data_IF_360564120678
#
_entry.id   IF_360564120678
#
_cell.length_a   1.000
_cell.length_b   1.000
_cell.length_c   1.000
_cell.angle_alpha   90.00
_cell.angle_beta   90.00
_cell.angle_gamma   90.00
#
_symmetry.space_group_name_H-M   'P 1'
#
loop_
_entity.id
_entity.type
_entity.pdbx_description
1 polymer ?
#
# COMPACT_ATOMS: atom_id res chain seq x y z
N UNK A 1 42.28 -29.32 -23.85
CA UNK A 1 41.72 -27.98 -24.23
C UNK A 1 40.64 -27.69 -23.03
N UNK A 2 40.57 -28.13 -21.86
CA UNK A 2 39.84 -28.09 -20.84
C UNK A 2 40.67 -27.81 -19.47
N UNK A 3 41.26 -27.07 -19.19
CA UNK A 3 42.25 -27.31 -17.86
C UNK A 3 41.79 -26.08 -17.18
N UNK A 4 42.48 -24.70 -18.43
CA UNK A 4 42.31 -23.30 -18.25
C UNK A 4 40.65 -22.70 -17.43
N UNK A 5 40.01 -23.21 -18.51
CA UNK A 5 38.44 -22.86 -18.03
C UNK A 5 37.91 -23.68 -16.53
N UNK A 6 38.32 -24.17 -16.73
CA UNK A 6 37.79 -24.97 -14.80
C UNK A 6 38.53 -24.36 -13.84
N UNK A 7 39.65 -24.07 -13.71
CA UNK A 7 39.98 -23.12 -12.96
C UNK A 7 39.69 -21.38 -12.69
N UNK A 8 39.13 -21.12 -14.00
CA UNK A 8 38.61 -19.63 -14.12
C UNK A 8 37.36 -19.59 -13.16
N UNK A 9 36.64 -20.75 -13.74
CA UNK A 9 35.32 -20.75 -13.16
C UNK A 9 35.44 -21.28 -11.53
N UNK A 10 36.55 -21.91 -11.28
CA UNK A 10 36.39 -22.15 -10.10
C UNK A 10 36.67 -20.82 -8.57
N UNK A 11 37.99 -20.03 -9.58
CA UNK A 11 37.80 -18.50 -9.10
C UNK A 11 37.07 -17.67 -9.10
N UNK A 12 35.89 -17.68 -10.23
CA UNK A 12 34.77 -16.86 -9.79
C UNK A 12 33.79 -17.53 -8.99
N UNK A 13 33.49 -18.74 -8.53
CA UNK A 13 32.97 -19.40 -8.03
C UNK A 13 33.31 -19.29 -6.59
N UNK A 14 34.51 -19.15 -6.30
CA UNK A 14 34.71 -18.67 -4.82
C UNK A 14 34.73 -17.21 -4.48
N UNK A 15 35.19 -16.34 -5.26
CA UNK A 15 34.87 -14.78 -5.83
C UNK A 15 32.84 -14.62 -5.35
N UNK A 16 32.89 -15.40 -6.28
CA UNK A 16 31.21 -15.11 -5.76
C UNK A 16 30.73 -15.60 -4.08
N UNK A 17 31.22 -16.84 -3.68
CA UNK A 17 30.85 -17.27 -2.24
C UNK A 17 31.80 -15.90 -1.11
N UNK A 18 32.51 -15.79 -1.39
CA UNK A 18 33.26 -14.82 -0.46
C UNK A 18 32.07 -13.38 -0.37
N UNK A 19 31.69 -13.39 -1.53
CA UNK A 19 30.95 -11.93 -1.76
C UNK A 19 30.03 -12.55 -0.51
N UNK A 20 29.29 -13.43 -1.03
CA UNK A 20 27.85 -13.65 -0.84
C UNK A 20 27.66 -13.82 0.92
N UNK A 21 28.92 -14.54 1.47
CA UNK A 21 29.17 -14.52 3.03
C UNK A 21 29.51 -13.55 3.82
N UNK A 22 30.53 -12.51 3.03
CA UNK A 22 29.82 -11.26 3.57
C UNK A 22 28.84 -10.18 4.00
N UNK A 23 28.03 -10.62 2.76
CA UNK A 23 26.81 -10.17 1.94
C UNK A 23 25.58 -10.72 3.54
N UNK A 24 25.78 -11.73 3.46
CA UNK A 24 24.82 -12.32 4.26
C UNK A 24 25.34 -11.99 6.63
N UNK A 25 26.52 -12.06 6.29
CA UNK A 25 27.20 -11.63 7.90
C UNK A 25 26.50 -9.77 7.48
N UNK A 26 26.51 -9.08 6.75
CA UNK A 26 25.71 -7.54 6.55
C UNK A 26 24.58 -7.56 7.31
N UNK A 27 23.93 -8.45 6.69
CA UNK A 27 22.23 -8.81 6.72
C UNK A 27 21.78 -9.49 7.93
N UNK A 28 22.41 -10.31 8.49
CA UNK A 28 22.23 -10.90 9.52
C UNK A 28 22.44 -9.88 10.86
N UNK A 29 23.84 -9.07 10.32
CA UNK A 29 23.65 -7.94 11.64
C UNK A 29 22.42 -6.96 11.72
N UNK A 30 21.67 -6.59 10.32
CA UNK A 30 20.75 -5.76 10.44
C UNK A 30 19.62 -5.60 10.52
N UNK A 31 19.31 -6.90 10.55
CA UNK A 31 18.34 -8.14 10.74
C UNK A 31 18.41 -8.27 12.65
N UNK A 32 19.19 -8.53 13.02
CA UNK A 32 19.59 -8.30 14.68
C UNK A 32 19.32 -7.45 15.25
N UNK A 33 19.99 -6.31 14.70
CA UNK A 33 19.71 -4.84 14.97
C UNK A 33 17.96 -4.78 14.91
N UNK A 34 17.13 -4.60 14.20
CA UNK A 34 16.27 -4.70 13.82
C UNK A 34 15.04 -5.44 14.75
N UNK A 35 15.04 -4.76 16.30
CA UNK A 35 14.26 -6.04 17.24
C UNK A 35 12.46 -5.60 17.40
N UNK A 36 12.50 -3.77 17.26
CA UNK A 36 11.60 -3.04 17.10
C UNK A 36 10.30 -3.70 16.42
N UNK A 37 9.41 -4.42 17.56
CA UNK A 37 8.10 -4.85 16.83
C UNK A 37 6.67 -4.28 16.70
N UNK A 38 6.08 -3.23 16.23
CA UNK A 38 5.18 -2.43 16.03
C UNK A 38 4.68 -2.29 14.87
N UNK A 39 3.50 -2.13 14.87
CA UNK A 39 2.39 -1.72 14.05
C UNK A 39 2.79 -0.82 12.89
N UNK A 40 3.27 -0.66 11.72
CA UNK A 40 4.00 0.22 10.43
C UNK A 40 2.79 0.99 9.56
N UNK A 41 3.11 1.90 8.96
CA UNK A 41 2.50 2.96 8.36
C UNK A 41 2.86 2.74 7.26
N UNK A 42 2.41 2.22 5.70
CA UNK A 42 3.36 2.56 4.64
C UNK A 42 2.45 3.31 3.54
N UNK A 43 3.66 3.83 2.59
CA UNK A 43 2.87 5.04 1.73
C UNK A 43 2.93 4.40 0.68
N UNK A 44 2.16 4.31 -0.09
CA UNK A 44 2.16 3.63 -1.77
C UNK A 44 1.83 4.92 -3.00
N UNK A 45 2.82 5.57 -3.03
CA UNK A 45 2.57 7.08 -4.14
C UNK A 45 3.24 6.89 -5.22
N UNK A 46 2.61 7.92 -6.06
CA UNK A 46 3.65 8.23 -7.31
C UNK A 46 2.85 8.29 -8.41
N UNK A 47 3.31 8.44 -9.71
CA UNK A 47 2.37 8.46 -10.67
C UNK A 47 1.95 7.09 -11.69
N UNK A 48 2.96 6.25 -10.83
CA UNK A 48 3.31 4.42 -11.86
C UNK A 48 2.08 3.58 -11.55
N UNK A 49 1.42 2.69 -11.98
CA UNK A 49 0.77 1.75 -11.67
C UNK A 49 1.39 0.90 -10.49
N UNK A 50 0.47 0.15 -10.10
CA UNK A 50 0.66 -1.15 -8.74
C UNK A 50 0.89 -0.56 -7.64
N UNK A 51 0.42 0.89 -7.11
CA UNK A 51 -0.44 1.52 -5.97
C UNK A 51 -1.16 0.47 -4.82
N UNK A 52 -2.50 0.83 -5.68
CA UNK A 52 -3.40 0.09 -5.25
C UNK A 52 -3.06 -1.33 -4.89
N UNK A 53 -2.86 -2.11 -6.00
CA UNK A 53 -2.22 -3.33 -6.23
C UNK A 53 -1.16 -4.16 -5.33
N UNK A 54 -0.50 -3.31 -5.12
CA UNK A 54 0.41 -3.57 -3.87
C UNK A 54 -0.41 -3.65 -2.43
N UNK A 55 -1.08 -2.72 -1.63
CA UNK A 55 -1.69 -2.21 -0.67
C UNK A 55 -2.76 -3.89 -0.76
N UNK A 56 -3.10 -4.15 -1.89
CA UNK A 56 -4.02 -5.47 -1.67
C UNK A 56 -2.98 -6.43 -1.94
N UNK A 57 -2.26 -6.26 -2.07
CA UNK A 57 -1.07 -7.91 -1.93
C UNK A 57 -0.89 -7.66 -0.28
N UNK A 58 -0.79 -6.77 0.28
CA UNK A 58 -0.45 -6.34 1.73
C UNK A 58 -1.71 -7.19 2.64
N UNK A 59 -3.14 -6.60 1.75
CA UNK A 59 -4.37 -7.35 2.43
C UNK A 59 -4.31 -8.62 2.24
N UNK A 60 -4.19 -9.44 1.32
CA UNK A 60 -3.71 -10.78 1.07
C UNK A 60 -3.22 -11.61 2.05
N UNK A 61 -2.14 -10.61 2.27
CA UNK A 61 -0.60 -11.36 3.10
C UNK A 61 -1.16 -11.35 4.37
N UNK A 62 -1.63 -10.43 4.99
CA UNK A 62 -2.15 -10.34 6.39
C UNK A 62 -3.41 -10.96 6.55
N UNK A 63 -4.17 -11.43 5.98
CA UNK A 63 -5.37 -12.41 5.86
C UNK A 63 -4.57 -13.75 5.71
N UNK A 64 -3.56 -14.26 4.90
CA UNK A 64 -2.61 -15.43 5.43
C UNK A 64 -1.91 -15.79 6.37
N UNK A 65 -1.82 -14.51 7.86
CA UNK A 65 -1.20 -14.86 8.92
C UNK A 65 -2.49 -14.42 9.81
N UNK A 66 -3.50 -14.71 9.11
CA UNK A 66 -4.79 -15.14 10.54
C UNK A 66 -4.95 -13.43 10.81
N UNK A 67 -4.93 -12.53 10.28
CA UNK A 67 -5.04 -11.11 10.71
C UNK A 67 -6.86 -10.43 9.97
N UNK A 68 -7.61 -10.19 10.71
CA UNK A 68 -8.70 -9.13 10.02
C UNK A 68 -8.19 -8.34 9.49
N UNK A 69 -8.90 -7.45 8.93
CA UNK A 69 -8.36 -6.58 7.81
C UNK A 69 -9.73 -5.81 7.47
N UNK A 70 -9.70 -4.12 7.75
CA UNK A 70 -10.13 -3.19 7.58
C UNK A 70 -9.82 -2.51 6.21
N UNK A 71 -10.75 -2.21 4.96
CA UNK A 71 -10.57 -1.68 3.57
C UNK A 71 -11.51 -0.60 3.61
N UNK A 72 -11.02 0.70 3.43
CA UNK A 72 -11.81 2.02 2.84
C UNK A 72 -11.43 2.57 1.65
N UNK A 73 -11.86 2.52 0.52
CA UNK A 73 -11.58 2.93 -0.58
C UNK A 73 -12.21 4.29 -0.45
N UNK A 74 -11.72 5.40 -0.97
CA UNK A 74 -11.86 7.09 -0.89
C UNK A 74 -12.41 7.96 -2.00
N UNK A 75 -12.34 7.04 -3.01
CA UNK A 75 -12.53 7.66 -4.39
C UNK A 75 -13.22 6.70 -5.57
N UNK A 76 -13.07 5.83 -5.20
CA UNK A 76 -13.40 4.69 -6.57
C UNK A 76 -14.73 3.91 -5.87
N UNK A 77 -15.81 4.05 -6.39
CA UNK A 77 -17.51 3.72 -6.09
C UNK A 77 -18.23 3.49 -7.21
N UNK A 78 -17.59 3.70 -8.30
CA UNK A 78 -18.40 3.11 -9.98
C UNK A 78 -19.34 1.87 -9.90
N UNK A 79 -17.96 1.41 -9.82
CA UNK A 79 -18.01 -0.57 -10.29
C UNK A 79 -16.90 -1.09 -9.17
N UNK A 80 -17.36 -1.79 -9.18
CA UNK A 80 -16.49 -3.07 -8.08
C UNK A 80 -15.60 -3.31 -9.12
N UNK A 81 -14.25 -3.57 -8.56
CA UNK A 81 -12.79 -3.96 -8.96
C UNK A 81 -12.47 -5.39 -8.55
N UNK A 82 -11.77 -5.71 -9.18
CA UNK A 82 -11.76 -7.94 -9.01
C UNK A 82 -11.16 -7.72 -7.93
N UNK A 83 -10.31 -6.70 -7.44
CA UNK A 83 -9.57 -6.82 -5.68
C UNK A 83 -11.15 -7.04 -4.80
N UNK A 84 -12.05 -6.00 -4.84
CA UNK A 84 -13.36 -5.78 -4.13
C UNK A 84 -14.13 -7.11 -4.49
N UNK A 85 -14.16 -7.72 -5.46
CA UNK A 85 -15.19 -8.96 -5.72
C UNK A 85 -14.88 -10.17 -5.11
N UNK A 86 -13.48 -10.06 -5.31
CA UNK A 86 -11.94 -11.32 -4.48
C UNK A 86 -12.55 -11.20 -3.42
N UNK A 87 -12.12 -10.05 -2.80
CA UNK A 87 -12.12 -9.50 -1.10
C UNK A 87 -13.53 -9.80 -0.53
N UNK A 88 -14.26 -9.61 -0.77
CA UNK A 88 -15.88 -9.94 -0.20
C UNK A 88 -16.76 -11.45 -0.18
N UNK A 89 -15.42 -12.33 -0.62
CA UNK A 89 -15.91 -13.60 -0.92
C UNK A 89 -15.22 -13.91 0.83
N UNK A 90 -14.46 -13.06 1.81
CA UNK A 90 -13.70 -13.60 2.71
C UNK A 90 -14.24 -12.57 3.75
N UNK A 91 -15.56 -12.60 4.21
CA UNK A 91 -16.24 -11.81 5.17
C UNK A 91 -16.09 -12.00 6.29
N UNK A 92 -15.53 -12.84 7.21
CA UNK A 92 -14.96 -13.27 8.53
C UNK A 92 -13.89 -12.59 8.62
N UNK A 93 -12.93 -12.46 7.73
CA UNK A 93 -11.45 -11.82 7.51
C UNK A 93 -11.57 -10.39 7.18
N UNK A 94 -12.06 -9.99 6.50
CA UNK A 94 -12.09 -8.52 5.70
C UNK A 94 -13.28 -8.27 5.51
N UNK A 95 -13.40 -6.44 6.35
CA UNK A 95 -14.43 -5.79 6.03
C UNK A 95 -13.80 -4.62 5.50
N UNK A 96 -15.14 -4.36 3.95
CA UNK A 96 -14.89 -3.89 2.95
C UNK A 96 -15.63 -2.86 2.37
N UNK A 97 -15.27 -1.24 2.33
CA UNK A 97 -16.28 0.23 2.32
C UNK A 97 -15.80 0.53 1.24
N UNK A 98 -16.30 0.66 0.19
CA UNK A 98 -15.50 1.26 -1.39
C UNK A 98 -17.15 2.78 -0.68
N UNK A 99 -16.19 3.82 -0.89
CA UNK A 99 -17.08 5.02 -0.31
C UNK A 99 -16.75 6.15 -1.50
N UNK A 100 -16.71 5.93 -2.21
CA UNK A 100 -16.43 6.72 -3.78
C UNK A 100 -17.60 6.53 -4.56
N UNK A 101 -17.86 7.63 -5.03
CA UNK A 101 -19.12 7.26 -6.43
C UNK A 101 -18.67 8.12 -7.58
N UNK A 102 -17.36 7.63 -8.06
CA UNK A 102 -16.21 7.83 -9.16
C UNK A 102 -15.40 8.54 -9.10
N UNK A 103 -15.00 8.82 -10.09
CA UNK A 103 -13.62 9.79 -10.26
C UNK A 103 -14.56 11.32 -9.97
N UNK A 104 -13.58 12.48 -9.22
CA UNK A 104 -13.35 13.60 -8.62
C UNK A 104 -13.76 14.52 -10.00
N UNK A 105 -13.35 14.03 -10.88
CA UNK A 105 -13.63 15.18 -12.23
C UNK A 105 -14.35 14.77 -13.48
N UNK A 106 -15.44 13.55 -12.73
CA UNK A 106 -16.81 13.16 -13.23
C UNK A 106 -18.05 14.19 -12.47
N UNK A 107 -17.80 13.95 -11.32
CA UNK A 107 -19.01 14.51 -10.25
C UNK A 107 -19.01 16.04 -10.10
N UNK A 108 -18.03 16.89 -10.29
CA UNK A 108 -17.33 18.41 -10.87
C UNK A 108 -18.29 18.91 -9.13
N UNK A 109 -18.36 18.48 -8.03
CA UNK A 109 -19.40 18.50 -7.13
C UNK A 109 -18.14 18.64 -5.93
N UNK A 110 -17.36 19.85 -5.05
CA UNK A 110 -16.12 19.59 -4.26
C UNK A 110 -17.10 19.39 -2.86
N UNK A 111 -18.14 19.75 -2.62
CA UNK A 111 -18.67 19.67 -1.27
C UNK A 111 -19.27 18.61 -1.36
N UNK A 112 -19.80 17.86 -2.01
CA UNK A 112 -20.01 16.35 -2.32
C UNK A 112 -18.55 15.51 -2.36
N UNK A 113 -17.65 16.02 -3.01
CA UNK A 113 -16.55 15.02 -2.05
C UNK A 113 -15.45 15.25 -1.22
N UNK A 114 -16.01 16.84 -0.29
CA UNK A 114 -15.58 16.44 1.12
C UNK A 114 -16.50 15.28 1.94
N UNK A 115 -17.61 15.77 1.59
CA UNK A 115 -19.15 15.13 2.10
C UNK A 115 -18.63 13.77 2.44
N UNK A 116 -18.28 13.35 1.29
CA UNK A 116 -17.60 11.33 0.88
C UNK A 116 -16.70 11.03 1.61
N UNK A 117 -15.16 11.85 1.53
CA UNK A 117 -14.25 11.84 2.12
C UNK A 117 -14.25 12.36 3.78
N UNK A 118 -14.89 12.89 4.53
CA UNK A 118 -15.27 12.82 5.64
C UNK A 118 -16.38 11.49 6.43
N UNK A 119 -17.45 10.65 5.19
CA UNK A 119 -18.08 10.21 5.89
C UNK A 119 -16.87 8.55 5.53
N UNK A 120 -15.92 8.61 4.77
CA UNK A 120 -15.07 7.72 4.53
C UNK A 120 -14.17 7.84 5.53
N UNK A 121 -13.45 8.65 5.99
CA UNK A 121 -13.12 9.12 7.40
C UNK A 121 -13.09 8.39 8.37
N UNK A 122 -14.61 8.32 8.44
CA UNK A 122 -15.49 7.93 9.78
C UNK A 122 -15.36 6.54 10.05
N UNK A 123 -15.44 5.78 8.51
CA UNK A 123 -15.64 4.50 8.47
C UNK A 123 -13.98 4.23 9.02
N UNK A 124 -12.82 4.57 8.55
CA UNK A 124 -11.34 4.43 8.65
C UNK A 124 -11.21 4.32 10.12
N UNK A 125 -11.82 5.43 10.83
CA UNK A 125 -11.62 5.91 12.60
C UNK A 125 -12.07 4.32 13.28
N UNK A 126 -13.51 4.05 12.12
CA UNK A 126 -13.60 2.30 13.17
C UNK A 126 -13.07 1.54 13.17
N UNK A 127 -12.13 1.57 12.19
CA UNK A 127 -11.06 0.44 12.14
C UNK A 127 -9.53 0.73 12.64
N UNK A 128 -9.66 2.09 12.61
CA UNK A 128 -8.30 2.19 13.27
C UNK A 128 -8.30 2.46 14.59
N UNK A 129 -9.70 2.32 15.30
CA UNK A 129 -9.69 2.17 16.81
C UNK A 129 -10.04 0.73 17.43
N UNK A 130 -10.57 -0.18 16.25
CA UNK A 130 -10.35 -1.40 16.73
C UNK A 130 -8.97 -2.71 16.48
N UNK A 131 -8.66 -2.81 18.04
CA UNK A 131 -7.58 -3.63 18.46
C UNK A 131 -7.39 -5.47 17.79
N UNK A 132 -8.75 -5.95 17.27
CA UNK A 132 -8.79 -6.62 16.50
C UNK A 132 -8.44 -6.10 14.90
N UNK A 133 -8.44 -5.30 14.56
CA UNK A 133 -7.77 -5.37 12.86
C UNK A 133 -6.57 -5.51 13.34
N UNK A 134 -5.95 -6.27 12.56
CA UNK A 134 -4.27 -5.86 12.23
C UNK A 134 -3.52 -5.29 11.35
N UNK A 135 -4.51 -4.99 10.36
CA UNK A 135 -4.12 -4.21 8.94
C UNK A 135 -5.50 -3.22 8.63
N UNK A 136 -5.14 -2.08 8.16
CA UNK A 136 -5.88 -1.14 7.65
C UNK A 136 -5.73 -0.76 6.00
N UNK A 137 -6.47 -1.34 5.17
CA UNK A 137 -6.16 -0.55 3.85
C UNK A 137 -6.77 0.63 3.86
N UNK A 138 -6.05 1.85 3.19
CA UNK A 138 -6.81 3.46 3.21
C UNK A 138 -6.42 3.42 1.47
N UNK A 139 -7.46 2.96 0.77
CA UNK A 139 -7.30 3.32 -0.91
C UNK A 139 -7.55 4.27 -1.36
N UNK A 140 -6.64 4.94 -2.11
CA UNK A 140 -7.10 6.80 -2.74
C UNK A 140 -6.60 7.30 -1.42
N UNK A 141 -6.49 7.71 0.03
CA UNK A 141 -6.42 8.61 0.75
C UNK A 141 -5.55 9.49 0.39
N UNK A 142 -4.54 9.12 -0.19
CA UNK A 142 -3.70 10.48 -0.83
C UNK A 142 -4.12 11.45 -1.65
N UNK A 143 -5.11 10.85 -2.56
CA UNK A 143 -5.85 11.99 -3.24
C UNK A 143 -7.05 13.09 -2.36
N UNK A 144 -7.61 12.23 -1.70
CA UNK A 144 -8.49 13.05 -0.56
C UNK A 144 -7.26 14.14 0.27
N UNK A 145 -6.16 13.69 0.69
CA UNK A 145 -5.75 14.60 1.52
C UNK A 145 -5.13 15.88 0.65
N UNK A 146 -4.58 15.13 -0.72
CA UNK A 146 -4.11 16.41 -1.99
C UNK A 146 -5.06 17.26 -2.21
N UNK A 147 -6.24 16.83 -1.60
CA UNK A 147 -7.29 18.09 -2.63
C UNK A 147 -7.92 18.91 -1.48
N UNK A 148 -7.50 18.36 -0.10
CA UNK A 148 -7.88 19.38 1.00
C UNK A 148 -9.36 18.86 1.39
N UNK A 149 -9.52 17.48 1.33
CA UNK A 149 -11.00 17.05 1.26
C UNK A 149 -10.73 16.28 2.72
N UNK A 150 -10.00 16.33 3.16
CA UNK A 150 -9.78 15.88 4.69
C UNK A 150 -8.95 16.75 5.55
N UNK A 151 -8.72 16.92 7.05
CA UNK A 151 -7.88 17.96 7.89
C UNK A 151 -6.40 16.95 7.47
N UNK A 152 -5.88 17.39 7.17
CA UNK A 152 -4.53 16.26 7.35
C UNK A 152 -3.47 16.01 9.27
N UNK A 153 -4.08 17.07 9.91
CA UNK A 153 -3.11 17.19 11.14
C UNK A 153 -4.42 16.34 11.59
N UNK A 154 -5.73 16.44 11.52
CA UNK A 154 -6.58 15.15 11.82
C UNK A 154 -6.25 13.80 11.68
N UNK A 155 -6.12 13.41 10.43
CA UNK A 155 -5.71 12.63 9.64
C UNK A 155 -4.17 11.66 10.43
N UNK A 156 -3.11 12.58 10.55
CA UNK A 156 -2.61 12.33 11.28
C UNK A 156 -2.80 11.55 12.75
N UNK A 157 -2.99 12.68 13.60
CA UNK A 157 -3.34 12.33 14.88
C UNK A 157 -4.26 10.98 14.91
N UNK A 158 -5.20 11.10 14.35
CA UNK A 158 -5.82 9.30 14.22
C UNK A 158 -4.93 8.14 13.98
N UNK A 159 -4.26 8.29 12.96
CA UNK A 159 -2.89 7.37 12.49
C UNK A 159 -1.77 7.00 13.60
N UNK A 160 -1.49 7.96 14.37
CA UNK A 160 -0.89 7.50 15.40
C UNK A 160 -1.29 7.26 16.62
N UNK A 161 -2.54 7.84 17.06
CA UNK A 161 -3.29 6.96 18.26
C UNK A 161 -3.66 5.81 18.06
N UNK A 162 -3.50 4.49 16.84
CA UNK A 162 -4.15 3.56 16.63
C UNK A 162 -3.56 2.85 17.44
N UNK A 163 -3.83 1.19 17.57
CA UNK A 163 -3.51 0.24 18.26
C UNK A 163 -1.84 -0.15 18.14
N UNK A 164 -0.96 -0.30 19.11
CA UNK A 164 0.08 -0.19 18.44
C UNK A 164 0.95 -1.38 17.76
N UNK A 165 0.35 -2.85 17.28
CA UNK A 165 0.57 -3.47 16.62
C UNK A 165 0.31 -3.86 15.06
N UNK A 166 -1.24 -2.55 15.22
CA UNK A 166 -1.94 -2.24 13.91
C UNK A 166 -0.94 -1.99 12.39
N UNK A 167 -1.30 -2.37 11.69
CA UNK A 167 -0.25 -1.90 10.33
C UNK A 167 -1.62 -1.12 9.51
N UNK A 168 -0.79 -0.35 9.27
CA UNK A 168 -2.01 0.88 7.73
C UNK A 168 -1.25 1.24 6.49
N UNK A 169 -1.89 0.82 5.14
CA UNK A 169 -1.33 0.64 3.96
C UNK A 169 -1.81 2.02 3.82
N UNK A 170 -1.26 3.06 3.01
CA UNK A 170 -2.40 4.07 2.55
C UNK A 170 -1.67 3.88 0.91
N UNK A 171 -2.65 4.12 0.13
CA UNK A 171 -1.99 4.08 -1.71
C UNK A 171 -3.00 5.83 -2.01
N UNK A 172 -2.28 5.95 -3.13
CA UNK A 172 -2.91 7.31 -4.27
C UNK A 172 -1.63 8.06 -4.55
N UNK A 173 -1.82 9.22 -5.73
CA UNK A 173 -1.52 9.78 -5.99
C UNK A 173 -0.97 11.12 -5.32
N UNK A 174 0.53 12.15 -4.90
CA UNK A 174 0.39 12.83 -4.13
C UNK A 174 0.33 13.20 -2.89
N UNK A 175 0.85 11.94 -2.24
CA UNK A 175 1.28 11.86 -0.84
C UNK A 175 1.64 13.05 -0.56
N UNK A 176 0.79 14.00 0.91
CA UNK A 176 1.65 14.82 1.43
C UNK A 176 2.82 14.78 2.02
N UNK A 177 3.54 15.78 2.16
CA UNK A 177 4.68 15.93 2.61
C UNK A 177 4.77 15.45 4.41
N UNK A 178 3.81 16.14 5.28
CA UNK A 178 3.02 15.62 6.51
C UNK A 178 3.00 14.17 7.29
N UNK A 179 2.40 13.67 6.01
CA UNK A 179 1.76 12.14 5.52
C UNK A 179 3.20 10.95 5.82
N UNK A 180 4.08 11.60 4.41
CA UNK A 180 5.41 11.01 4.25
C UNK A 180 6.59 11.07 5.76
N UNK A 181 6.42 12.54 6.40
CA UNK A 181 7.14 12.40 7.44
C UNK A 181 6.87 11.11 8.73
N UNK A 182 5.47 11.08 8.58
CA UNK A 182 5.04 10.08 10.10
C UNK A 182 4.80 8.50 9.41
N UNK A 183 5.49 8.31 7.82
CA UNK A 183 5.42 6.82 7.64
C UNK A 183 6.70 6.64 7.72
N UNK A 184 6.33 5.13 8.35
CA UNK A 184 7.81 4.04 8.77
C UNK A 184 8.29 3.80 7.05
N UNK A 185 7.34 3.64 6.10
CA UNK A 185 8.32 2.85 4.58
C UNK A 185 7.11 3.90 3.46
N UNK A 186 8.01 4.61 2.77
CA UNK A 186 7.30 5.05 1.18
C UNK A 186 7.62 5.08 0.89
N UNK A 187 7.36 4.27 -0.91
CA UNK A 187 7.51 3.64 -1.81
C UNK A 187 7.11 4.57 -2.66
N UNK A 188 7.13 5.28 -3.47
CA UNK A 188 6.90 5.83 -5.13
C UNK A 188 7.34 5.60 -6.42
N UNK A 189 5.99 4.72 -7.34
CA UNK A 189 6.08 4.29 -8.32
C UNK A 189 6.02 5.09 -9.41
N UNK A 190 6.79 5.11 -10.62
CA UNK A 190 7.29 6.12 -11.59
C UNK A 190 6.25 5.46 -12.90
N UNK A 191 6.24 5.85 -13.43
CA UNK A 191 5.97 5.59 -14.84
C UNK A 191 6.93 5.37 -16.08
N UNK A 192 8.17 4.55 -16.07
CA UNK A 192 8.93 4.27 -16.89
C UNK A 192 7.99 4.17 -18.36
N UNK A 193 6.99 3.09 -18.52
CA UNK A 193 5.91 2.92 -19.75
C UNK A 193 4.46 3.12 -19.48
N UNK A 194 3.70 3.52 -20.03
CA UNK A 194 2.21 2.87 -19.87
C UNK A 194 1.61 3.22 -20.70
N UNK A 195 0.49 2.02 -20.84
CA UNK A 195 0.13 1.25 -22.13
C UNK A 195 -1.42 2.49 -22.92
N UNK A 196 -1.57 3.09 -21.85
CA UNK A 196 -2.57 4.28 -22.21
C UNK A 196 -1.89 5.31 -23.25
N UNK A 197 -0.92 4.91 -23.03
CA UNK A 197 0.29 6.37 -24.26
C UNK A 197 0.46 5.61 -25.63
N UNK A 198 0.24 4.15 -25.28
CA UNK A 198 0.19 3.34 -26.73
C UNK A 198 -0.86 3.41 -27.50
N UNK A 199 -2.27 3.78 -26.50
CA UNK A 199 -3.92 3.87 -27.26
C UNK A 199 -4.13 2.63 -26.80
N UNK A 200 -3.64 1.83 -25.86
CA UNK A 200 -4.29 0.50 -25.09
C UNK A 200 -5.23 0.86 -23.86
N UNK A 201 -6.22 0.76 -24.13
CA UNK A 201 -7.63 0.96 -23.53
C UNK A 201 -7.14 0.22 -22.14
N UNK A 202 -7.88 0.82 -20.97
CA UNK A 202 -8.20 -0.57 -19.48
C UNK A 202 -8.62 -1.50 -19.81
N UNK A 203 -8.57 -2.92 -19.02
CA UNK A 203 -8.49 -3.71 -19.69
C UNK A 203 -8.97 -4.47 -18.15
N UNK A 204 -9.98 -5.60 -17.84
CA UNK A 204 -9.87 -6.39 -16.69
C UNK A 204 -8.78 -7.40 -16.14
N UNK A 205 -8.92 -7.54 -14.95
CA UNK A 205 -7.84 -8.06 -14.37
C UNK A 205 -6.32 -7.43 -14.41
N UNK A 206 -6.39 -6.21 -15.12
CA UNK A 206 -5.01 -5.39 -15.01
C UNK A 206 -5.58 -4.16 -14.61
N UNK A 207 -6.69 -3.50 -15.00
CA UNK A 207 -7.19 -1.88 -14.02
C UNK A 207 -7.86 -2.30 -13.33
N UNK A 208 -9.11 -2.84 -13.94
CA UNK A 208 -10.28 -3.31 -12.70
C UNK A 208 -10.39 -5.16 -12.53
#
# INVERSE_FOLDING_TARGET
>A
MNQVNRDDADGINQRHRVRMERKKAIIDAKILAADKQIGIIVVNTGNGKGKSSSGFGMVMRAMGNDMKVGVVQFIKGGMATGDEKFLRRFPQEVSFHAMGEGYTWETQDRERDIAKAKLAWEQAKVFLTDPAIGLVLLDELNIALKYHYLDIDTVIADLLDRPPMQHVVITGRGAPPELIAVADTVTEMEVVKHAFKAGIGAQAGIEW
#
